data_IF_268846173841
#
_entry.id   IF_268846173841
#
_cell.length_a   1.000
_cell.length_b   1.000
_cell.length_c   1.000
_cell.angle_alpha   90.00
_cell.angle_beta   90.00
_cell.angle_gamma   90.00
#
_symmetry.space_group_name_H-M   'P 1'
#
loop_
_entity.id
_entity.type
_entity.pdbx_description
1 polymer ?
#
# COMPACT_ATOMS: atom_id res chain seq x y z
N UNK A 1 -1.25 21.76 15.02
CA UNK A 1 -2.58 20.99 15.94
C UNK A 1 -2.05 19.98 14.52
N UNK A 2 -1.60 18.66 15.49
CA UNK A 2 -1.33 17.63 14.39
C UNK A 2 -2.48 16.38 14.69
N UNK A 3 -3.51 16.50 13.42
CA UNK A 3 -4.57 15.09 13.59
C UNK A 3 -4.22 14.31 13.61
N UNK A 4 -3.72 13.01 14.86
CA UNK A 4 -3.10 11.86 14.32
C UNK A 4 -3.41 10.81 14.59
N UNK A 5 -4.82 10.95 13.40
CA UNK A 5 -5.68 9.28 13.48
C UNK A 5 -5.51 8.68 12.51
N UNK A 6 -4.29 8.12 12.31
CA UNK A 6 -3.69 7.20 11.40
C UNK A 6 -3.93 5.17 12.03
N UNK A 7 -5.04 4.44 11.73
CA UNK A 7 -5.03 3.42 11.58
C UNK A 7 -3.19 2.60 11.63
N UNK A 8 -2.75 2.44 12.96
CA UNK A 8 -1.33 2.05 12.52
C UNK A 8 -1.28 0.66 12.53
N UNK A 9 -2.54 0.00 12.38
CA UNK A 9 -2.26 -1.74 12.66
C UNK A 9 -3.85 -2.24 11.91
N UNK A 10 -3.58 -2.99 10.75
CA UNK A 10 -4.73 -3.94 10.30
C UNK A 10 -4.64 -5.26 10.34
N UNK A 11 -5.65 -5.33 10.98
CA UNK A 11 -6.07 -7.02 10.91
C UNK A 11 -6.85 -7.72 9.94
N UNK A 12 -6.64 -8.82 9.77
CA UNK A 12 -7.75 -9.83 8.88
C UNK A 12 -7.57 -10.98 9.58
N UNK A 13 -8.85 -11.53 9.84
CA UNK A 13 -9.52 -12.64 10.19
C UNK A 13 -9.84 -13.23 9.02
N UNK A 14 -9.60 -14.59 8.84
CA UNK A 14 -9.57 -15.63 7.90
C UNK A 14 -10.72 -16.80 7.96
N UNK A 15 -11.60 -16.17 7.41
CA UNK A 15 -13.03 -17.47 7.76
C UNK A 15 -13.29 -18.66 7.28
N UNK A 16 -13.14 -18.03 6.00
CA UNK A 16 -13.04 -19.32 5.06
C UNK A 16 -11.62 -19.38 3.96
N UNK A 17 -10.68 -19.82 3.80
CA UNK A 17 -10.02 -20.56 2.96
C UNK A 17 -10.42 -20.27 1.37
N UNK A 18 -10.34 -20.40 0.23
CA UNK A 18 -10.21 -20.30 -0.82
C UNK A 18 -9.30 -21.73 -1.09
N UNK A 19 -10.27 -22.70 -2.05
CA UNK A 19 -9.71 -23.96 -2.61
C UNK A 19 -7.94 -23.69 -3.18
N UNK A 20 -8.42 -22.72 -4.29
CA UNK A 20 -6.87 -22.57 -5.29
C UNK A 20 -7.32 -20.85 -4.67
N UNK A 21 -5.75 -20.18 -4.84
CA UNK A 21 -5.84 -18.77 -4.82
C UNK A 21 -5.92 -18.03 -3.89
N UNK A 22 -6.29 -16.98 -3.63
CA UNK A 22 -6.01 -16.04 -2.51
C UNK A 22 -5.05 -15.90 -1.60
N UNK A 23 -3.72 -16.13 -2.06
CA UNK A 23 -2.56 -16.01 -1.58
C UNK A 23 -2.41 -14.74 -0.51
N UNK A 24 -2.01 -14.04 0.34
CA UNK A 24 -1.66 -12.76 0.63
C UNK A 24 -0.42 -12.59 0.81
N UNK A 25 0.40 -11.98 -0.05
CA UNK A 25 1.69 -10.89 -0.36
C UNK A 25 2.03 -9.74 0.34
N UNK A 26 2.80 -9.91 1.37
CA UNK A 26 3.33 -8.80 2.21
C UNK A 26 4.81 -7.91 1.71
N UNK A 27 4.45 -6.68 1.60
CA UNK A 27 6.09 -6.13 1.00
C UNK A 27 6.39 -5.15 1.92
N UNK A 28 7.52 -5.50 2.14
CA UNK A 28 8.59 -4.33 2.71
C UNK A 28 8.60 -2.82 1.78
N UNK A 29 7.14 -2.12 2.35
CA UNK A 29 7.23 -0.56 1.54
C UNK A 29 8.50 0.48 1.94
N UNK A 30 8.78 0.42 2.99
CA UNK A 30 10.35 0.67 3.43
C UNK A 30 11.23 0.74 2.91
N UNK A 31 11.93 -0.45 2.91
CA UNK A 31 13.05 -1.54 2.47
C UNK A 31 12.45 -0.93 0.72
N UNK A 32 11.74 -1.09 0.27
CA UNK A 32 11.02 -0.95 -1.41
C UNK A 32 11.34 0.99 -1.53
N UNK A 33 11.09 1.73 -0.26
CA UNK A 33 11.38 3.25 -0.96
C UNK A 33 12.94 3.76 -0.64
N UNK A 34 13.78 2.80 0.24
CA UNK A 34 15.05 2.87 -0.01
C UNK A 34 15.38 2.70 -0.82
N UNK A 35 15.62 1.70 -1.57
CA UNK A 35 15.77 1.44 -2.78
C UNK A 35 15.37 2.18 -4.08
N UNK A 36 14.49 2.52 -4.02
CA UNK A 36 13.93 3.51 -4.78
C UNK A 36 14.99 4.56 -5.10
N UNK A 37 15.47 5.06 -3.59
CA UNK A 37 16.11 5.85 -3.28
C UNK A 37 17.65 6.12 -3.92
N UNK A 38 18.35 4.96 -3.70
CA UNK A 38 19.49 4.60 -4.01
C UNK A 38 19.10 4.17 -6.00
N UNK A 39 18.31 3.48 -6.06
CA UNK A 39 18.41 3.57 -8.02
C UNK A 39 17.86 4.23 -8.80
N UNK A 40 17.03 5.17 -8.02
CA UNK A 40 16.40 6.67 -8.98
C UNK A 40 16.23 7.70 -7.67
N UNK A 41 16.74 8.48 -7.64
CA UNK A 41 16.43 9.31 -6.54
C UNK A 41 15.51 10.96 -7.33
N UNK A 42 15.59 10.77 -8.61
CA UNK A 42 14.72 11.58 -8.96
C UNK A 42 12.92 11.14 -8.68
N UNK A 43 12.79 9.92 -8.64
CA UNK A 43 11.94 9.43 -8.56
C UNK A 43 11.49 9.18 -7.18
N UNK A 44 12.00 9.20 -6.36
CA UNK A 44 12.20 8.98 -5.19
C UNK A 44 11.72 10.43 -4.36
N UNK A 45 12.56 11.63 -4.56
CA UNK A 45 12.35 12.70 -4.13
C UNK A 45 11.31 13.25 -5.22
N UNK A 46 10.36 13.34 -6.33
CA UNK A 46 8.82 13.08 -6.82
C UNK A 46 7.96 12.77 -6.06
N UNK A 47 8.08 11.73 -5.60
CA UNK A 47 7.19 10.75 -4.75
C UNK A 47 7.31 11.34 -3.03
N UNK A 48 7.96 11.73 -2.84
CA UNK A 48 8.26 12.68 -1.73
C UNK A 48 7.89 14.18 -1.38
N UNK A 49 7.40 14.39 -2.71
CA UNK A 49 7.16 16.32 -2.75
C UNK A 49 5.84 16.13 -3.24
N UNK A 50 5.44 15.31 -4.32
CA UNK A 50 3.59 15.47 -4.94
C UNK A 50 2.90 15.20 -4.09
N UNK A 51 2.02 15.67 -4.06
CA UNK A 51 0.59 15.31 -3.00
C UNK A 51 -0.07 14.91 -4.15
N UNK A 52 -1.16 13.59 -3.41
CA UNK A 52 -2.00 13.30 -4.42
C UNK A 52 -3.22 13.24 -3.12
N UNK A 53 -4.62 13.44 -3.70
CA UNK A 53 -5.84 13.02 -3.35
C UNK A 53 -6.45 11.77 -3.18
N UNK A 54 -6.33 11.34 -2.18
CA UNK A 54 -7.39 9.85 -1.93
C UNK A 54 -8.24 9.98 -1.95
N UNK A 55 -9.61 9.55 -2.48
CA UNK A 55 -10.85 9.66 -2.19
C UNK A 55 -11.57 8.32 -2.07
N UNK A 56 -12.14 7.90 -1.19
CA UNK A 56 -13.00 6.80 -0.82
C UNK A 56 -14.92 7.14 -0.48
N UNK A 57 -15.47 6.18 -1.17
CA UNK A 57 -16.62 6.39 -1.43
C UNK A 57 -17.29 5.41 -1.28
N UNK A 58 -18.45 4.94 -0.27
CA UNK A 58 -19.06 3.61 0.08
C UNK A 58 -20.52 3.76 0.88
N UNK A 59 -21.36 3.95 0.22
CA UNK A 59 -22.78 4.16 0.87
C UNK A 59 -22.82 5.80 1.25
N UNK A 60 -23.34 5.63 2.75
CA UNK A 60 -22.61 7.00 3.35
C UNK A 60 -21.54 7.38 3.65
N UNK A 61 -20.41 6.84 3.42
CA UNK A 61 -19.01 7.36 3.51
C UNK A 61 -18.46 7.62 2.52
N UNK A 62 -17.93 9.14 2.83
CA UNK A 62 -17.08 10.29 1.93
C UNK A 62 -16.03 10.38 2.84
N UNK A 63 -14.83 9.87 2.02
CA UNK A 63 -13.60 10.49 3.02
C UNK A 63 -12.39 11.36 1.57
N UNK A 64 -12.18 12.34 2.28
CA UNK A 64 -10.86 12.54 1.23
C UNK A 64 -10.03 13.37 1.66
N UNK A 65 -9.18 12.74 1.47
CA UNK A 65 -7.39 13.34 2.32
C UNK A 65 -6.44 13.58 1.15
N UNK A 66 -5.46 14.18 1.82
CA UNK A 66 -4.24 14.87 0.48
C UNK A 66 -2.78 14.17 1.23
N UNK A 67 -2.20 13.44 0.79
CA UNK A 67 -1.01 13.21 0.57
C UNK A 67 0.16 12.54 0.01
N UNK A 68 1.48 12.55 0.56
CA UNK A 68 2.00 11.94 -0.39
C UNK A 68 2.50 10.37 -0.45
N UNK A 69 3.00 10.18 -1.35
CA UNK A 69 2.76 8.67 -1.33
C UNK A 69 4.13 7.96 -0.59
N UNK A 70 5.29 9.08 -0.58
CA UNK A 70 6.35 8.85 0.46
C UNK A 70 6.20 9.64 1.45
N UNK A 71 5.37 9.96 2.69
CA UNK A 71 5.93 10.73 3.19
C UNK A 71 7.19 10.65 4.20
N UNK A 72 7.85 11.70 4.74
CA UNK A 72 8.65 12.25 5.79
C UNK A 72 8.43 12.79 6.93
N UNK A 73 9.28 12.71 7.65
CA UNK A 73 9.23 13.46 8.57
C UNK A 73 9.93 15.09 8.85
N UNK A 74 9.11 16.34 8.87
CA UNK A 74 9.09 17.61 8.60
C UNK A 74 10.62 17.97 8.69
N UNK A 75 11.18 17.81 9.83
CA UNK A 75 12.57 17.95 10.80
C UNK A 75 13.83 17.10 10.28
N UNK A 76 13.30 15.54 10.21
CA UNK A 76 14.62 14.69 10.06
C UNK A 76 14.72 14.33 8.81
N UNK A 77 13.68 14.41 7.95
CA UNK A 77 13.44 14.32 6.64
C UNK A 77 13.46 12.62 6.26
N UNK A 78 13.55 11.79 7.27
CA UNK A 78 13.26 10.06 7.49
C UNK A 78 11.76 10.03 6.56
N UNK A 79 12.02 9.08 5.83
CA UNK A 79 10.61 8.33 5.87
C UNK A 79 9.92 7.80 6.70
N UNK A 80 8.70 8.28 7.22
CA UNK A 80 7.67 8.36 8.17
C UNK A 80 6.48 7.10 8.36
N UNK A 81 5.99 7.47 6.62
CA UNK A 81 4.77 6.48 6.05
C UNK A 81 5.29 6.06 4.54
N UNK A 82 4.32 4.76 3.95
CA UNK A 82 4.46 4.63 2.88
C UNK A 82 3.02 4.66 2.63
N UNK A 83 2.10 5.46 1.49
CA UNK A 83 0.65 5.39 0.97
C UNK A 83 0.32 5.19 -0.41
N UNK A 84 -0.03 3.83 -0.38
CA UNK A 84 0.09 2.52 -1.73
C UNK A 84 -1.46 2.32 -1.75
N UNK A 85 -2.02 3.10 -1.67
CA UNK A 85 -3.53 2.34 -2.41
C UNK A 85 -3.84 2.94 -3.58
N UNK A 86 -3.81 2.37 -4.82
CA UNK A 86 -4.13 2.47 -6.05
C UNK A 86 -5.39 2.56 -6.46
N UNK A 87 -6.66 2.34 -5.60
CA UNK A 87 -7.76 2.27 -6.35
C UNK A 87 -8.34 3.39 -5.27
N UNK A 88 -8.01 4.00 -4.47
CA UNK A 88 -8.46 4.91 -3.78
C UNK A 88 -7.72 6.17 -4.01
N UNK A 89 -6.91 6.31 -4.71
CA UNK A 89 -6.11 7.19 -5.39
C UNK A 89 -7.03 8.11 -6.13
N UNK A 90 -7.40 9.16 -6.20
CA UNK A 90 -8.52 10.01 -6.95
C UNK A 90 -8.03 10.21 -8.28
N UNK A 91 -8.54 10.33 -9.40
CA UNK A 91 -7.63 10.68 -10.80
C UNK A 91 -7.56 12.50 -10.48
N UNK A 92 -8.38 13.13 -9.63
CA UNK A 92 -7.88 14.82 -8.95
C UNK A 92 -6.35 14.38 -8.72
N UNK A 93 -5.96 15.14 -9.67
CA UNK A 93 -4.16 15.16 -8.32
C UNK A 93 -4.07 16.83 -9.01
N UNK A 94 -3.75 17.60 -7.88
CA UNK A 94 -2.99 18.85 -8.02
C UNK A 94 -1.78 18.78 -8.26
N UNK A 95 -0.96 18.79 -9.32
CA UNK A 95 0.16 18.44 -9.88
C UNK A 95 0.94 19.78 -9.57
N UNK A 96 1.91 20.24 -9.52
CA UNK A 96 2.74 21.35 -9.05
C UNK A 96 2.24 21.88 -11.20
N UNK A 97 2.38 23.11 -11.57
CA UNK A 97 1.29 23.67 -12.68
C UNK A 97 1.93 23.15 -13.72
N UNK A 98 2.62 22.21 -14.30
CA UNK A 98 3.12 21.68 -16.16
C UNK A 98 2.42 19.98 -16.03
N UNK A 99 2.42 19.75 -17.48
CA UNK A 99 2.54 18.85 -17.63
C UNK A 99 3.57 17.68 -17.81
N UNK A 100 4.54 18.15 -17.53
CA UNK A 100 5.70 17.52 -17.03
C UNK A 100 5.84 16.82 -16.05
N UNK A 101 5.56 17.55 -14.97
CA UNK A 101 5.62 16.85 -13.57
C UNK A 101 4.35 15.79 -13.36
N UNK A 102 3.68 15.82 -14.17
CA UNK A 102 2.62 14.80 -14.81
C UNK A 102 2.98 13.22 -15.42
N UNK A 103 3.93 13.57 -15.90
CA UNK A 103 4.65 12.33 -16.48
C UNK A 103 5.63 11.72 -15.68
N UNK A 104 6.77 12.90 -14.70
CA UNK A 104 7.20 12.49 -14.00
C UNK A 104 6.77 11.54 -12.90
N UNK A 105 5.53 11.89 -12.35
CA UNK A 105 4.94 11.28 -11.15
C UNK A 105 4.49 10.14 -11.33
N UNK A 106 3.98 10.22 -12.54
CA UNK A 106 3.24 8.90 -12.89
C UNK A 106 4.54 7.36 -13.37
N UNK A 107 5.67 7.90 -13.75
CA UNK A 107 6.78 7.16 -14.14
C UNK A 107 7.67 7.01 -12.73
N UNK A 108 7.64 8.14 -11.94
CA UNK A 108 8.15 7.41 -10.41
C UNK A 108 6.88 6.49 -9.69
N UNK A 109 6.09 6.56 -9.89
CA UNK A 109 4.83 5.90 -9.16
C UNK A 109 5.20 4.25 -9.71
N UNK A 110 5.06 4.11 -11.13
CA UNK A 110 5.30 3.13 -11.89
C UNK A 110 6.40 2.49 -11.61
N UNK A 111 7.63 2.95 -10.92
CA UNK A 111 9.24 2.72 -11.02
C UNK A 111 8.84 2.12 -9.22
N UNK A 112 8.12 2.75 -8.31
CA UNK A 112 7.64 2.12 -7.21
C UNK A 112 7.04 1.15 -7.04
N UNK A 113 5.93 0.97 -7.66
CA UNK A 113 5.13 -0.02 -8.46
C UNK A 113 6.09 -1.58 -8.62
N UNK A 114 6.72 -1.31 -9.43
CA UNK A 114 7.20 -2.65 -9.88
C UNK A 114 8.47 -3.17 -9.07
N UNK A 115 9.29 -1.93 -8.13
CA UNK A 115 9.84 -2.52 -7.04
C UNK A 115 8.89 -3.21 -6.09
N UNK A 116 7.42 -3.09 -5.83
CA UNK A 116 6.17 -3.66 -4.39
C UNK A 116 5.93 -4.73 -5.26
N UNK A 117 6.01 -4.93 -6.59
CA UNK A 117 5.42 -6.01 -7.04
C UNK A 117 6.68 -7.33 -7.65
N UNK A 118 8.33 -6.81 -6.82
CA UNK A 118 9.16 -7.92 -7.92
C UNK A 118 9.08 -8.52 -6.99
N UNK A 119 9.50 -10.39 -7.40
CA UNK A 119 9.27 -11.08 -5.92
C UNK A 119 10.13 -11.18 -5.03
N UNK A 120 11.36 -10.34 -5.31
CA UNK A 120 13.04 -10.55 -4.65
C UNK A 120 12.31 -9.41 -3.44
N UNK A 121 11.02 -8.97 -3.43
CA UNK A 121 10.51 -7.77 -2.34
C UNK A 121 9.49 -8.48 -1.55
N UNK A 122 8.76 -9.70 -2.04
CA UNK A 122 7.65 -10.60 -1.47
C UNK A 122 8.13 -11.18 -0.02
N UNK A 123 8.25 -10.08 1.09
CA UNK A 123 9.59 -10.70 2.34
C UNK A 123 8.41 -11.22 2.80
N UNK A 124 7.04 -11.72 2.68
CA UNK A 124 6.46 -13.06 3.32
C UNK A 124 5.62 -13.59 2.45
N UNK A 125 4.95 -14.65 2.42
CA UNK A 125 3.82 -15.26 1.69
C UNK A 125 3.05 -15.89 3.03
N UNK A 126 2.07 -15.38 3.30
CA UNK A 126 1.04 -15.91 3.97
C UNK A 126 -0.03 -17.08 3.72
N UNK A 127 0.08 -18.11 4.04
CA UNK A 127 -0.94 -19.27 3.28
C UNK A 127 -2.00 -19.23 4.29
N UNK A 128 -3.18 -19.10 4.05
CA UNK A 128 -4.40 -19.02 5.35
C UNK A 128 -5.10 -20.51 5.28
N UNK A 129 -5.09 -20.89 6.46
CA UNK A 129 -5.38 -21.99 6.69
C UNK A 129 -6.97 -22.08 7.33
N UNK A 130 -8.20 -22.03 7.76
CA UNK A 130 -9.37 -22.00 8.44
C UNK A 130 -8.94 -22.44 9.97
N UNK A 131 -9.09 -21.43 11.11
CA UNK A 131 -8.80 -21.33 12.70
C UNK A 131 -7.37 -21.18 13.30
N UNK A 132 -6.26 -20.45 12.35
CA UNK A 132 -5.32 -20.16 12.71
C UNK A 132 -5.35 -18.23 13.22
N UNK A 133 -5.31 -18.76 15.01
CA UNK A 133 -5.32 -17.40 15.27
C UNK A 133 -3.71 -16.98 15.68
N UNK A 134 -2.88 -17.72 15.76
CA UNK A 134 -1.78 -17.86 15.67
C UNK A 134 -0.61 -16.89 14.90
N UNK A 135 -0.88 -17.36 13.50
CA UNK A 135 -0.29 -16.12 12.59
C UNK A 135 -0.53 -14.54 12.71
N UNK A 136 -2.17 -14.63 13.37
CA UNK A 136 -2.78 -13.47 13.47
C UNK A 136 -1.85 -12.39 14.40
N UNK A 137 -1.07 -13.00 15.13
CA UNK A 137 -0.68 -12.26 16.92
C UNK A 137 0.99 -11.80 16.22
N UNK A 138 1.68 -12.81 15.29
CA UNK A 138 2.73 -12.22 14.94
C UNK A 138 2.93 -10.63 13.95
N UNK A 139 1.93 -11.16 13.30
CA UNK A 139 1.42 -9.68 12.31
C UNK A 139 0.92 -8.27 12.93
N UNK A 140 0.57 -9.17 13.82
CA UNK A 140 -0.15 -7.57 14.74
C UNK A 140 0.40 -6.36 14.92
N UNK A 141 1.69 -6.37 14.89
CA UNK A 141 2.55 -5.24 15.01
C UNK A 141 2.97 -4.28 13.56
N UNK A 142 2.91 -5.09 12.50
CA UNK A 142 3.68 -4.66 10.92
C UNK A 142 3.17 -4.08 10.20
N UNK A 143 1.70 -4.38 10.37
CA UNK A 143 0.95 -3.68 9.39
C UNK A 143 0.63 -2.87 8.51
N UNK A 144 0.26 -1.51 8.95
CA UNK A 144 -0.07 -0.12 8.35
C UNK A 144 1.16 1.52 8.54
N UNK A 145 2.37 0.80 8.28
CA UNK A 145 3.64 1.53 8.03
C UNK A 145 4.24 0.64 6.81
N UNK A 146 4.63 -0.64 6.86
CA UNK A 146 5.24 -1.30 6.15
C UNK A 146 4.89 -2.04 5.10
N UNK A 147 3.72 -2.48 5.56
CA UNK A 147 3.35 -3.90 3.84
C UNK A 147 1.81 -3.48 3.57
N UNK A 148 1.85 -3.79 1.94
CA UNK A 148 0.93 -3.51 0.81
C UNK A 148 0.58 -5.09 1.27
N UNK A 149 -0.68 -5.53 1.07
CA UNK A 149 -1.33 -6.61 1.12
C UNK A 149 -1.50 -6.77 -0.77
N UNK A 150 -0.48 -7.45 -1.05
CA UNK A 150 -0.68 -7.90 -3.08
C UNK A 150 -2.11 -9.18 -3.09
N UNK A 151 -2.67 -9.35 -3.32
CA UNK A 151 -3.22 -10.75 -3.35
C UNK A 151 -3.43 -11.16 -4.56
N UNK A 152 -3.09 -12.41 -4.95
CA UNK A 152 -3.03 -13.42 -6.40
C UNK A 152 -4.80 -13.62 -6.70
N UNK A 153 -5.37 -13.42 -7.90
CA UNK A 153 -6.82 -13.55 -8.73
C UNK A 153 -6.72 -15.17 -8.52
N UNK A 154 -8.16 -15.42 -7.79
CA UNK A 154 -8.48 -16.23 -7.97
C UNK A 154 -9.03 -16.80 -9.15
N UNK A 155 -8.68 -18.27 -9.04
CA UNK A 155 -9.29 -18.81 -10.44
C UNK A 155 -10.70 -19.44 -10.50
N UNK A 156 -11.61 -19.28 -10.89
CA UNK A 156 -13.22 -18.97 -11.18
C UNK A 156 -13.63 -20.46 -11.24
N UNK A 157 -13.80 -20.59 -9.64
CA UNK A 157 -15.17 -21.72 -9.40
C UNK A 157 -15.82 -21.47 -8.03
N UNK A 158 -17.40 -22.25 -9.03
CA UNK A 158 -17.93 -21.77 -8.51
C UNK A 158 -18.62 -21.85 -6.34
N UNK A 159 -19.63 -20.66 -5.87
CA UNK A 159 -20.24 -20.46 -4.90
C UNK A 159 -19.76 -20.87 -3.73
N UNK A 160 -17.91 -21.19 -3.76
CA UNK A 160 -17.27 -21.25 -2.30
C UNK A 160 -15.52 -20.20 -2.01
N UNK A 161 -16.40 -19.02 -2.46
CA UNK A 161 -15.20 -17.94 -2.17
C UNK A 161 -14.74 -17.55 -1.28
N UNK A 162 -13.42 -17.18 -1.03
CA UNK A 162 -12.60 -16.65 0.51
C UNK A 162 -13.64 -15.66 1.05
N UNK A 163 -14.05 -15.54 3.10
CA UNK A 163 -14.34 -15.01 3.43
C UNK A 163 -13.75 -14.47 4.69
N UNK A 164 -13.47 -13.29 4.38
CA UNK A 164 -12.47 -12.35 5.21
C UNK A 164 -13.36 -11.06 6.00
N UNK A 165 -13.05 -10.81 7.54
CA UNK A 165 -13.71 -9.70 8.16
C UNK A 165 -12.26 -9.17 8.44
#
# INVERSE_FOLDING_TARGET
MVSGWWMRVQVFHCLQPAEQGGDTLLVDAFHAASLLRSLNKQAYDTLTRVSVEFEYRDGSHHYVTRHRVLEQDEVTRQLRAVRYNLYDRSPRVQFPALPRDVKLFYSSLQQFTRLLHSPDFNNLYIFWTANETEAANEIQEFLNRCVYPIRKGLSDMGRGGRKVQ
#
